data_IF_092620477840
#
_entry.id   IF_092620477840
#
_cell.length_a   1.000
_cell.length_b   1.000
_cell.length_c   1.000
_cell.angle_alpha   90.00
_cell.angle_beta   90.00
_cell.angle_gamma   90.00
#
_symmetry.space_group_name_H-M   'P 1'
#
loop_
_entity.id
_entity.type
_entity.pdbx_description
1 polymer ?
#
# COMPACT_ATOMS: atom_id res chain seq x y z
N UNK A 1 -22.01 -4.49 -13.23
CA UNK A 1 -20.39 -3.71 -13.24
C UNK A 1 -19.58 -4.05 -12.77
N UNK A 2 -19.04 -5.10 -12.69
CA UNK A 2 -17.61 -5.65 -12.36
C UNK A 2 -17.19 -6.97 -13.13
N UNK A 3 -17.83 -7.11 -14.69
CA UNK A 3 -18.20 -8.15 -15.72
C UNK A 3 -16.37 -7.62 -16.31
N UNK A 4 -16.49 -6.37 -16.60
CA UNK A 4 -15.40 -5.44 -17.35
C UNK A 4 -13.95 -6.24 -17.09
N UNK A 5 -13.71 -6.40 -15.52
CA UNK A 5 -12.31 -6.61 -15.35
C UNK A 5 -11.76 -7.98 -15.62
N UNK A 6 -12.62 -8.94 -15.38
CA UNK A 6 -12.61 -10.60 -16.05
C UNK A 6 -12.54 -10.66 -17.56
N UNK A 7 -11.99 -9.45 -18.16
CA UNK A 7 -11.54 -9.24 -19.59
C UNK A 7 -10.59 -8.06 -20.32
N UNK A 8 -10.24 -7.52 -19.05
CA UNK A 8 -9.19 -6.61 -18.77
C UNK A 8 -7.91 -7.05 -19.69
N UNK A 9 -7.37 -6.60 -20.70
CA UNK A 9 -5.55 -6.63 -20.95
C UNK A 9 -5.07 -6.85 -19.43
N UNK A 10 -3.97 -7.42 -19.36
CA UNK A 10 -3.06 -7.41 -18.30
C UNK A 10 -2.29 -6.34 -18.55
N UNK A 11 -2.00 -5.24 -19.41
CA UNK A 11 -1.67 -4.19 -19.41
C UNK A 11 -2.83 -2.93 -18.47
N UNK A 12 -3.85 -2.92 -19.01
CA UNK A 12 -4.82 -2.08 -18.47
C UNK A 12 -4.84 -2.34 -16.89
N UNK A 13 -4.72 -3.51 -15.96
CA UNK A 13 -4.29 -4.07 -15.08
C UNK A 13 -3.17 -3.41 -14.11
N UNK A 14 -2.25 -3.57 -15.03
CA UNK A 14 -0.70 -2.33 -14.34
C UNK A 14 -0.92 -1.18 -14.18
N UNK A 15 -1.65 -0.98 -14.88
CA UNK A 15 -1.93 0.86 -15.90
C UNK A 15 -2.98 1.11 -13.73
N UNK A 16 -3.96 0.29 -14.29
CA UNK A 16 -4.81 0.84 -12.87
C UNK A 16 -4.08 0.86 -11.70
N UNK A 17 -2.94 -0.31 -11.68
CA UNK A 17 -2.55 -0.46 -10.47
C UNK A 17 -1.74 0.71 -9.94
N UNK A 18 -1.16 1.34 -10.89
CA UNK A 18 0.19 2.46 -11.22
C UNK A 18 -1.10 3.72 -11.01
N UNK A 19 -2.14 4.01 -11.29
CA UNK A 19 -3.01 5.11 -11.18
C UNK A 19 -3.41 4.98 -9.62
N UNK A 20 -3.69 3.66 -9.29
CA UNK A 20 -4.69 3.14 -7.71
C UNK A 20 -2.93 3.87 -6.61
N UNK A 21 -1.46 3.15 -7.39
CA UNK A 21 -0.65 3.42 -6.44
C UNK A 21 -0.48 5.41 -6.17
N UNK A 22 -1.02 6.45 -7.16
CA UNK A 22 -1.05 7.43 -7.28
C UNK A 22 -1.73 8.20 -6.21
N UNK A 23 -2.98 7.21 -6.08
CA UNK A 23 -4.19 7.68 -5.57
C UNK A 23 -4.29 7.50 -4.03
N UNK A 24 -3.78 5.99 -3.42
CA UNK A 24 -3.10 5.53 -2.50
C UNK A 24 -1.90 6.56 -1.56
N UNK A 25 -0.76 6.83 -2.51
CA UNK A 25 0.23 8.34 -2.02
C UNK A 25 -0.56 9.32 -2.07
N UNK A 26 -1.71 10.11 -2.58
CA UNK A 26 -1.86 11.31 -2.59
C UNK A 26 -2.86 11.39 -0.93
N UNK A 27 -3.27 10.14 -1.07
CA UNK A 27 -4.11 9.84 0.44
C UNK A 27 -3.09 10.17 1.52
N UNK A 28 -2.22 9.55 1.21
CA UNK A 28 -1.05 8.95 2.60
C UNK A 28 -0.77 10.19 2.80
N UNK A 29 -0.17 11.22 1.34
CA UNK A 29 0.74 12.82 1.73
C UNK A 29 -0.68 13.43 1.98
N UNK A 30 -1.53 13.43 2.01
CA UNK A 30 -2.00 14.40 2.51
C UNK A 30 -2.72 14.01 4.25
N UNK A 31 -3.00 12.83 4.56
CA UNK A 31 -3.02 12.59 6.13
C UNK A 31 -1.80 12.72 6.32
N UNK A 32 -0.57 12.64 6.02
CA UNK A 32 0.98 12.62 6.72
C UNK A 32 1.53 14.19 6.56
N UNK A 33 1.07 15.13 6.06
CA UNK A 33 1.46 16.37 6.03
C UNK A 33 0.51 17.45 6.04
N UNK A 34 -1.35 17.12 5.73
CA UNK A 34 -2.09 17.48 6.16
C UNK A 34 -2.79 17.52 7.37
N UNK A 35 -2.81 16.47 7.80
CA UNK A 35 -3.39 15.92 9.03
C UNK A 35 -2.49 15.46 10.31
N UNK A 36 -1.00 15.78 9.40
CA UNK A 36 -0.23 15.78 10.87
C UNK A 36 0.10 14.14 10.88
N UNK A 37 -0.59 13.45 10.76
CA UNK A 37 -0.54 11.89 11.30
C UNK A 37 0.55 11.05 10.77
N UNK A 38 0.65 10.72 12.40
CA UNK A 38 2.33 9.79 12.15
C UNK A 38 1.86 8.23 12.74
N UNK A 39 1.81 7.46 11.83
CA UNK A 39 1.75 6.09 11.87
C UNK A 39 2.09 5.13 13.60
N UNK A 40 3.50 5.53 13.18
CA UNK A 40 3.89 5.23 14.81
C UNK A 40 3.69 6.05 15.53
N UNK A 41 2.86 6.69 16.03
CA UNK A 41 1.93 7.52 17.04
C UNK A 41 0.51 6.69 17.32
N UNK A 42 -0.27 7.14 15.94
CA UNK A 42 -1.59 6.95 15.85
C UNK A 42 -1.78 5.54 16.21
N UNK A 43 -0.80 4.72 15.87
CA UNK A 43 -1.23 3.21 15.74
C UNK A 43 -0.37 2.08 16.68
N UNK A 44 0.04 3.16 17.50
CA UNK A 44 1.12 2.25 18.44
C UNK A 44 0.43 1.36 19.25
N UNK A 45 -0.70 1.33 19.28
CA UNK A 45 -1.64 0.49 20.22
C UNK A 45 -1.54 -1.16 19.90
N UNK A 46 -1.50 -0.81 18.13
CA UNK A 46 -1.49 -2.06 17.38
C UNK A 46 -0.10 -2.85 17.34
N UNK A 47 0.37 -1.68 17.90
CA UNK A 47 2.12 -2.75 18.07
C UNK A 47 1.46 -3.86 19.64
N UNK A 48 0.84 -3.69 20.42
CA UNK A 48 0.34 -4.69 21.43
C UNK A 48 0.15 -6.12 20.61
N UNK A 49 -0.81 -6.18 19.69
CA UNK A 49 -1.64 -6.72 18.84
C UNK A 49 -0.54 -7.76 17.99
N UNK A 50 0.53 -6.80 17.44
CA UNK A 50 1.48 -7.30 16.67
C UNK A 50 2.84 -7.50 17.59
N UNK A 51 2.88 -7.90 18.35
CA UNK A 51 4.29 -7.99 18.72
C UNK A 51 5.55 -6.78 18.65
N UNK A 52 4.91 -6.18 18.67
CA UNK A 52 6.05 -4.68 18.29
C UNK A 52 6.23 -4.17 16.67
N UNK A 53 5.41 -5.71 15.59
CA UNK A 53 5.58 -5.06 14.77
C UNK A 53 4.38 -4.04 13.91
N UNK A 54 5.44 -3.01 13.48
CA UNK A 54 4.57 -1.93 12.61
C UNK A 54 4.31 -2.31 11.52
N UNK A 55 2.76 -1.89 11.44
CA UNK A 55 2.06 -2.45 9.86
C UNK A 55 1.79 -1.57 8.87
N UNK A 56 3.05 -1.43 7.47
CA UNK A 56 2.79 -0.51 6.66
C UNK A 56 1.74 -1.30 5.95
N UNK A 57 1.20 -0.38 4.80
CA UNK A 57 -0.40 -0.73 3.79
C UNK A 57 1.07 -1.55 2.92
N UNK A 58 2.28 -1.10 2.61
CA UNK A 58 2.82 -1.95 1.86
C UNK A 58 3.32 -3.62 2.14
N UNK A 59 2.86 -3.81 3.24
CA UNK A 59 3.27 -5.67 3.27
C UNK A 59 1.51 -6.35 2.95
N UNK A 60 0.58 -5.32 2.92
CA UNK A 60 -1.08 -5.86 2.49
C UNK A 60 -0.64 -6.18 1.06
N UNK A 61 -0.18 -4.90 0.78
CA UNK A 61 0.27 -4.90 -0.88
C UNK A 61 0.98 -6.20 -1.70
N UNK A 62 2.27 -6.85 -1.11
CA UNK A 62 3.06 -7.43 -1.35
C UNK A 62 2.19 -9.18 -1.08
N UNK A 63 1.49 -9.03 -0.01
CA UNK A 63 0.42 -10.07 0.48
C UNK A 63 -0.14 -10.42 -0.95
N UNK A 64 -1.08 -9.11 -1.46
CA UNK A 64 -1.91 -9.27 -2.05
C UNK A 64 -1.63 -9.93 -3.55
N UNK A 65 -0.30 -9.44 -3.91
CA UNK A 65 0.13 -10.14 -5.14
C UNK A 65 0.99 -11.29 -4.79
N UNK A 66 1.41 -11.61 -3.79
CA UNK A 66 1.57 -13.11 -3.67
C UNK A 66 0.25 -14.08 -3.80
N UNK A 67 -0.77 -13.62 -3.05
CA UNK A 67 -2.40 -14.08 -3.56
C UNK A 67 -2.79 -14.07 -4.99
N UNK A 68 -2.32 -13.39 -5.11
CA UNK A 68 -2.43 -13.67 -6.89
C UNK A 68 -2.07 -14.44 -7.76
N UNK A 69 -0.91 -15.02 -7.16
CA UNK A 69 -0.46 -16.54 -7.66
C UNK A 69 -1.22 -17.82 -7.73
N UNK A 70 -2.00 -17.60 -6.63
CA UNK A 70 -2.62 -19.00 -6.37
C UNK A 70 -3.91 -18.90 -7.66
N UNK A 71 -4.64 -20.10 -8.06
CA UNK A 71 -5.56 -20.63 -8.96
C UNK A 71 -7.01 -19.93 -8.52
N UNK A 72 -7.27 -18.25 -8.68
CA UNK A 72 -8.08 -17.98 -8.35
C UNK A 72 -8.59 -17.13 -9.19
N UNK A 73 -10.06 -17.38 -9.25
CA UNK A 73 -11.02 -16.40 -10.48
C UNK A 73 -10.57 -15.49 -10.84
N UNK A 74 -10.65 -15.24 -12.71
CA UNK A 74 -10.40 -13.78 -13.06
C UNK A 74 -10.38 -12.69 -12.21
N UNK A 75 -11.65 -12.46 -11.76
CA UNK A 75 -12.06 -11.16 -11.04
C UNK A 75 -11.33 -10.92 -9.37
N UNK A 76 -11.23 -11.59 -8.58
CA UNK A 76 -10.43 -11.04 -7.61
C UNK A 76 -8.88 -11.57 -7.52
N UNK A 77 -8.12 -12.40 -8.43
CA UNK A 77 -6.86 -12.30 -9.08
C UNK A 77 -6.20 -10.72 -9.42
N UNK A 78 -6.97 -10.33 -10.48
CA UNK A 78 -6.87 -9.28 -11.42
C UNK A 78 -7.22 -8.22 -10.36
N UNK A 79 -8.28 -7.85 -9.70
CA UNK A 79 -8.77 -6.68 -8.36
C UNK A 79 -7.36 -6.94 -7.09
N UNK A 80 -6.78 -8.37 -6.77
CA UNK A 80 -5.81 -8.49 -6.19
C UNK A 80 -4.25 -7.62 -6.69
N UNK A 81 -3.98 -8.12 -8.01
CA UNK A 81 -3.07 -7.41 -8.10
C UNK A 81 -3.29 -5.57 -8.87
N UNK A 82 -4.61 -4.93 -8.85
CA UNK A 82 -4.42 -3.67 -8.76
C UNK A 82 -4.36 -3.23 -7.47
N UNK A 83 -4.82 -3.56 -6.40
CA UNK A 83 -4.92 -3.08 -4.82
C UNK A 83 -3.54 -3.26 -4.52
N UNK A 84 -2.88 -4.58 -4.98
CA UNK A 84 -1.75 -4.83 -4.41
C UNK A 84 -0.37 -4.19 -5.12
N UNK A 85 -0.31 -3.92 -6.49
CA UNK A 85 0.75 -2.97 -7.14
C UNK A 85 0.59 -1.88 -6.48
N UNK A 86 -0.89 -1.05 -6.36
CA UNK A 86 -1.38 -0.14 -5.68
C UNK A 86 -0.90 0.34 -4.17
N UNK A 87 -1.16 -0.33 -3.55
CA UNK A 87 -0.58 -0.21 -1.97
C UNK A 87 0.75 -0.47 -1.79
N UNK A 88 1.37 -1.52 -2.54
CA UNK A 88 3.20 -2.06 -2.34
C UNK A 88 4.27 -0.85 -2.84
N UNK A 89 3.77 -0.27 -4.20
CA UNK A 89 4.01 0.88 -4.55
C UNK A 89 3.93 2.33 -4.12
N UNK A 90 3.13 2.55 -3.39
CA UNK A 90 2.49 4.23 -3.04
C UNK A 90 3.40 4.00 -1.51
N UNK A 91 3.16 2.85 -0.89
CA UNK A 91 4.35 2.57 0.59
C UNK A 91 5.63 2.44 0.12
N UNK A 92 6.33 2.31 -0.48
CA UNK A 92 7.64 2.10 -1.41
C UNK A 92 8.25 3.67 -1.69
N UNK A 93 6.88 4.64 -2.77
CA UNK A 93 7.10 5.72 -3.19
C UNK A 93 7.00 6.87 -2.08
N UNK A 94 6.12 6.66 -1.05
CA UNK A 94 6.05 7.77 0.70
C UNK A 94 7.45 7.43 1.27
N UNK A 95 7.54 6.17 1.60
CA UNK A 95 9.05 6.11 2.62
C UNK A 95 10.40 6.34 1.76
N UNK A 96 10.25 5.61 0.07
CA UNK A 96 11.79 5.80 0.06
C UNK A 96 11.93 7.35 -1.40
N UNK A 97 11.09 7.48 -1.63
CA UNK A 97 11.00 9.19 -2.53
C UNK A 97 10.43 10.23 -1.41
N UNK A 98 8.53 10.46 -1.08
CA UNK A 98 8.21 11.17 -0.60
C UNK A 98 9.07 11.88 0.38
N UNK A 99 8.71 10.77 1.71
CA UNK A 99 9.66 11.19 2.98
C UNK A 99 10.99 12.05 2.78
N UNK A 100 11.81 11.20 2.13
CA UNK A 100 13.18 11.56 2.20
C UNK A 100 13.21 13.04 1.33
N UNK A 101 12.61 13.49 0.51
CA UNK A 101 12.34 14.68 -0.51
C UNK A 101 11.94 15.36 0.39
N UNK A 102 10.85 15.52 1.60
CA UNK A 102 10.36 16.52 2.19
C UNK A 102 10.47 16.67 3.51
N UNK A 103 10.81 15.62 4.19
CA UNK A 103 11.40 15.38 5.93
C UNK A 103 12.44 15.19 6.13
N UNK A 104 13.51 14.40 4.64
CA UNK A 104 15.07 13.99 5.55
C UNK A 104 14.92 12.41 5.58
N UNK A 105 14.21 11.55 6.17
CA UNK A 105 14.29 10.69 6.68
C UNK A 105 13.15 9.68 5.89
N UNK A 106 13.42 8.31 5.92
CA UNK A 106 12.54 7.71 5.46
C UNK A 106 11.32 6.76 6.25
N UNK A 107 11.83 7.30 7.92
CA UNK A 107 10.50 6.20 8.36
C UNK A 107 10.40 5.21 8.03
N UNK A 108 10.78 4.06 7.53
CA UNK A 108 10.71 2.85 7.34
C UNK A 108 10.35 2.34 8.48
N UNK A 109 10.30 2.10 10.01
CA UNK A 109 10.77 1.31 10.58
C UNK A 109 9.63 0.37 10.62
N UNK A 110 10.84 -1.05 11.05
CA UNK A 110 9.54 -2.50 10.83
C UNK A 110 9.16 -2.58 12.46
N UNK A 111 9.59 -1.75 13.43
CA UNK A 111 8.50 -1.85 14.76
C UNK A 111 8.50 -0.43 15.24
N UNK A 112 7.36 -0.79 16.20
CA UNK A 112 6.84 0.08 16.97
C UNK A 112 7.91 0.78 17.77
N UNK A 113 8.60 2.12 18.23
CA UNK A 113 8.72 2.74 19.05
C UNK A 113 9.00 1.81 20.83
N UNK A 114 9.98 1.49 21.42
CA UNK A 114 9.49 1.10 22.60
C UNK A 114 9.23 2.34 23.46
#
# INVERSE_FOLDING_TARGET
MVHWLEHASWGRIVVLGLLGAGLFELVTAILRFRLRLRSSQQTAWIGRLTFGLRIHHGYAGILLLLLATLPLSPFPLRLGIIVGLGLALSDALHHFVVLPLTVGATEFDTHYAR
#
